data_IF_880596572759
#
_entry.id   IF_880596572759
#
_cell.length_a   1.000
_cell.length_b   1.000
_cell.length_c   1.000
_cell.angle_alpha   90.00
_cell.angle_beta   90.00
_cell.angle_gamma   90.00
#
_symmetry.space_group_name_H-M   'P 1'
#
loop_
_entity.id
_entity.type
_entity.pdbx_description
1 polymer ?
#
# COMPACT_ATOMS: atom_id res chain seq x y z
N UNK A 1 15.90 -2.16 9.69
CA UNK A 1 15.50 -3.45 9.17
C UNK A 1 14.00 -4.03 9.45
N UNK A 2 14.38 -5.11 10.77
CA UNK A 2 13.05 -6.38 11.53
C UNK A 2 11.79 -5.46 11.46
N UNK A 3 11.88 -3.93 11.99
CA UNK A 3 10.48 -3.17 12.07
C UNK A 3 10.00 -2.90 10.60
N UNK A 4 10.66 -2.62 9.52
CA UNK A 4 9.95 -2.70 8.38
C UNK A 4 9.23 -3.73 7.35
N UNK A 5 10.51 -5.01 7.83
CA UNK A 5 9.97 -6.22 7.34
C UNK A 5 8.77 -6.50 7.88
N UNK A 6 8.55 -6.58 9.37
CA UNK A 6 7.22 -6.99 10.19
C UNK A 6 6.20 -6.26 9.51
N UNK A 7 6.47 -4.90 9.65
CA UNK A 7 5.15 -3.94 9.37
C UNK A 7 4.98 -4.22 7.85
N UNK A 8 5.87 -4.53 7.31
CA UNK A 8 5.76 -4.79 5.36
C UNK A 8 4.90 -6.50 5.26
N UNK A 9 5.66 -7.45 5.69
CA UNK A 9 4.88 -8.89 5.56
C UNK A 9 3.59 -8.42 6.24
N UNK A 10 2.94 -8.05 7.55
CA UNK A 10 1.99 -8.03 8.32
C UNK A 10 1.10 -7.40 7.42
N UNK A 11 1.17 -6.23 6.60
CA UNK A 11 0.23 -5.80 5.99
C UNK A 11 0.24 -6.68 4.75
N UNK A 12 1.21 -7.16 3.76
CA UNK A 12 0.59 -7.49 2.65
C UNK A 12 -0.11 -9.00 2.99
N UNK A 13 0.71 -9.62 4.04
CA UNK A 13 0.41 -11.24 4.32
C UNK A 13 -1.44 -11.17 4.60
N UNK A 14 -1.70 -9.79 5.42
CA UNK A 14 -3.13 -9.80 6.03
C UNK A 14 -3.86 -9.04 5.00
N UNK A 15 -3.85 -8.57 3.93
CA UNK A 15 -4.36 -7.93 2.82
C UNK A 15 -4.73 -9.23 2.41
N UNK A 16 -3.99 -10.22 1.93
CA UNK A 16 -3.91 -11.29 0.83
C UNK A 16 -5.16 -12.11 1.77
N UNK A 17 -4.71 -12.64 3.15
CA UNK A 17 -5.67 -13.15 4.28
C UNK A 17 -7.33 -12.68 3.58
N UNK A 18 -7.25 -11.29 4.11
CA UNK A 18 -8.53 -10.53 4.07
C UNK A 18 -9.08 -10.77 2.57
N UNK A 19 -8.28 -10.57 1.31
CA UNK A 19 -9.51 -10.92 0.06
C UNK A 19 -9.52 -12.58 0.10
N UNK A 20 -8.46 -13.71 0.16
CA UNK A 20 -8.53 -14.92 0.03
C UNK A 20 -9.86 -15.37 0.88
N UNK A 21 -9.86 -14.64 2.36
CA UNK A 21 -11.10 -14.65 3.09
C UNK A 21 -12.69 -14.72 2.76
N UNK A 22 -12.21 -13.41 2.07
CA UNK A 22 -13.71 -12.90 1.67
C UNK A 22 -14.09 -14.01 0.41
N UNK A 23 -13.58 -13.87 -0.45
CA UNK A 23 -13.59 -15.20 -1.75
C UNK A 23 -14.49 -16.39 -0.81
N UNK A 24 -13.33 -17.47 -0.15
CA UNK A 24 -13.90 -18.61 0.55
C UNK A 24 -14.97 -18.26 1.32
N UNK A 25 -14.99 -17.31 1.93
CA UNK A 25 -16.41 -16.48 3.04
C UNK A 25 -17.86 -16.23 1.84
N UNK A 26 -18.05 -16.11 0.74
CA UNK A 26 -18.53 -16.02 -0.13
C UNK A 26 -19.22 -17.37 -0.81
N UNK A 27 -18.42 -18.20 -1.55
CA UNK A 27 -18.38 -19.36 -1.74
C UNK A 27 -19.19 -20.27 -0.90
N UNK A 28 -18.99 -20.23 0.37
CA UNK A 28 -19.40 -21.29 1.51
C UNK A 28 -20.80 -20.51 0.81
N UNK A 29 -21.23 -19.74 1.03
CA UNK A 29 -22.42 -18.39 1.49
C UNK A 29 -23.35 -19.60 0.54
N UNK A 30 -23.16 -18.96 -1.05
CA UNK A 30 -23.65 -19.61 -1.76
C UNK A 30 -23.87 -21.24 -1.71
N UNK A 31 -23.13 -21.99 -1.26
CA UNK A 31 -23.23 -23.52 -0.57
C UNK A 31 -22.53 -24.27 -1.83
N UNK A 32 -21.68 -23.06 -2.34
CA UNK A 32 -20.68 -23.71 -3.38
C UNK A 32 -18.82 -24.04 -2.73
N UNK A 33 -18.98 -24.82 -1.25
CA UNK A 33 -17.60 -25.08 -0.95
C UNK A 33 -16.66 -26.06 -1.55
N UNK A 34 -17.23 -26.90 -2.43
CA UNK A 34 -16.43 -27.58 -3.33
C UNK A 34 -15.42 -26.51 -4.16
N UNK A 35 -15.46 -25.34 -4.65
CA UNK A 35 -14.16 -24.69 -5.04
C UNK A 35 -13.71 -24.00 -3.81
N UNK A 36 -13.79 -23.94 -2.91
CA UNK A 36 -12.71 -23.73 -1.79
C UNK A 36 -11.43 -24.21 -2.26
N UNK A 37 -11.33 -25.63 -2.66
CA UNK A 37 -10.11 -26.20 -2.62
C UNK A 37 -8.76 -25.62 -3.99
N UNK A 38 -10.32 -25.11 -4.81
CA UNK A 38 -9.16 -24.77 -6.07
C UNK A 38 -8.90 -22.71 -5.65
N UNK A 39 -9.37 -22.32 -5.11
CA UNK A 39 -8.84 -20.58 -4.48
C UNK A 39 -7.09 -21.24 -3.64
N UNK A 40 -7.35 -22.56 -2.78
CA UNK A 40 -6.13 -22.69 -2.48
C UNK A 40 -5.42 -22.87 -3.34
N UNK A 41 -5.26 -23.86 -4.09
CA UNK A 41 -4.52 -24.43 -5.43
C UNK A 41 -3.80 -22.76 -6.02
N UNK A 42 -4.76 -21.80 -6.25
CA UNK A 42 -4.02 -20.80 -6.80
C UNK A 42 -3.22 -19.77 -5.95
N UNK A 43 -3.81 -19.73 -4.91
CA UNK A 43 -2.96 -18.93 -3.80
C UNK A 43 -1.62 -20.09 -3.39
N UNK A 44 -1.38 -21.49 -3.41
CA UNK A 44 -0.32 -22.11 -3.63
C UNK A 44 0.92 -21.61 -4.50
N UNK A 45 -0.11 -21.75 -5.69
CA UNK A 45 0.90 -21.26 -7.04
C UNK A 45 1.40 -19.74 -6.94
N UNK A 46 0.39 -18.93 -6.11
CA UNK A 46 1.03 -17.47 -6.49
C UNK A 46 2.16 -17.47 -5.34
N UNK A 47 2.35 -18.04 -4.17
CA UNK A 47 3.43 -18.13 -2.99
C UNK A 47 4.10 -18.53 -4.08
N UNK A 48 4.49 -19.59 -4.39
CA UNK A 48 5.55 -20.60 -5.38
C UNK A 48 6.18 -19.79 -6.18
N UNK A 49 5.41 -18.63 -6.93
CA UNK A 49 5.74 -17.99 -8.00
C UNK A 49 5.87 -16.72 -7.21
N UNK A 50 5.90 -16.07 -6.56
CA UNK A 50 6.52 -14.98 -5.63
C UNK A 50 7.67 -15.37 -5.14
N UNK A 51 8.03 -16.45 -4.51
CA UNK A 51 9.08 -16.62 -4.45
C UNK A 51 10.40 -16.76 -5.46
N UNK A 52 9.79 -17.36 -6.68
CA UNK A 52 10.22 -17.59 -8.05
C UNK A 52 10.77 -15.80 -8.65
N UNK A 53 9.70 -15.05 -8.61
CA UNK A 53 10.30 -13.53 -8.85
C UNK A 53 11.39 -13.06 -8.23
N UNK A 54 10.90 -13.29 -6.50
CA UNK A 54 12.23 -12.81 -5.36
C UNK A 54 13.73 -13.59 -6.28
N UNK A 55 13.70 -15.15 -6.29
CA UNK A 55 14.87 -15.36 -6.88
C UNK A 55 15.37 -14.86 -7.97
N UNK A 56 14.38 -14.78 -9.22
CA UNK A 56 15.03 -14.10 -10.42
C UNK A 56 15.51 -12.42 -10.24
N UNK A 57 14.56 -11.86 -9.75
CA UNK A 57 15.26 -10.65 -8.78
C UNK A 57 16.43 -10.35 -8.07
N UNK A 58 16.70 -11.49 -7.36
CA UNK A 58 18.32 -11.58 -6.67
C UNK A 58 19.32 -12.26 -7.42
N UNK A 59 18.86 -12.43 -8.45
CA UNK A 59 19.77 -13.12 -9.76
C UNK A 59 20.00 -12.10 -10.17
N UNK A 60 18.97 -11.08 -10.91
CA UNK A 60 19.34 -10.29 -11.76
C UNK A 60 20.59 -9.20 -10.98
N UNK A 61 20.18 -8.56 -9.56
CA UNK A 61 20.82 -8.08 -8.72
C UNK A 61 22.43 -8.49 -8.47
N UNK A 62 22.74 -9.63 -8.53
CA UNK A 62 23.46 -10.14 -8.34
C UNK A 62 24.24 -10.04 -9.90
N UNK A 63 23.64 -10.02 -10.57
CA UNK A 63 24.11 -9.99 -12.32
C UNK A 63 25.27 -8.88 -12.80
N UNK A 64 24.22 -7.66 -12.38
CA UNK A 64 24.71 -6.10 -12.11
C UNK A 64 25.82 -5.29 -10.85
N UNK A 65 26.57 -6.38 -10.95
CA UNK A 65 27.62 -6.10 -9.38
C UNK A 65 28.72 -5.48 -9.72
N UNK A 66 28.63 -5.08 -10.85
CA UNK A 66 29.80 -3.67 -11.44
C UNK A 66 29.36 -2.43 -10.91
N UNK A 67 30.48 -2.01 -9.99
CA UNK A 67 30.12 -1.09 -9.03
C UNK A 67 29.46 0.12 -9.60
N UNK A 68 29.34 0.60 -10.81
CA UNK A 68 28.72 1.78 -11.28
C UNK A 68 27.15 0.91 -11.14
N UNK A 69 26.78 0.04 -12.54
CA UNK A 69 25.81 -0.27 -12.67
C UNK A 69 24.94 -0.67 -11.42
N UNK A 70 25.30 -1.05 -10.36
CA UNK A 70 24.85 -1.48 -9.01
C UNK A 70 23.74 -0.18 -8.38
N UNK A 71 24.13 1.07 -8.45
CA UNK A 71 23.84 1.99 -8.11
C UNK A 71 22.70 2.49 -8.80
N UNK A 72 22.78 2.76 -10.13
CA UNK A 72 21.61 2.92 -10.81
C UNK A 72 20.50 2.34 -10.61
N UNK A 73 21.03 0.88 -10.09
CA UNK A 73 19.88 -0.30 -10.19
C UNK A 73 19.06 -0.10 -8.64
N UNK A 74 20.06 0.30 -7.94
CA UNK A 74 19.12 0.53 -6.76
C UNK A 74 18.96 1.71 -6.22
N UNK A 75 19.22 2.77 -7.37
CA UNK A 75 18.15 4.20 -7.49
C UNK A 75 16.73 3.90 -7.77
N UNK A 76 16.81 2.84 -8.95
CA UNK A 76 15.42 2.34 -9.50
C UNK A 76 14.90 1.33 -8.51
N UNK A 77 15.38 0.86 -7.72
CA UNK A 77 14.54 0.29 -6.78
C UNK A 77 13.99 0.95 -5.34
N UNK A 78 14.53 2.00 -5.42
CA UNK A 78 13.91 2.78 -4.40
C UNK A 78 13.05 3.73 -4.46
N UNK A 79 13.12 4.11 -5.87
CA UNK A 79 11.86 5.28 -6.57
C UNK A 79 10.75 3.83 -6.88
N UNK A 80 10.93 3.32 -7.66
CA UNK A 80 10.20 2.12 -7.76
C UNK A 80 9.17 1.93 -6.85
N UNK A 81 10.16 1.14 -5.63
CA UNK A 81 9.31 0.84 -4.04
C UNK A 81 8.32 2.45 -3.60
N UNK A 82 9.45 3.36 -3.60
CA UNK A 82 8.49 4.51 -2.87
C UNK A 82 7.14 4.76 -4.00
N UNK A 83 7.28 4.45 -4.86
CA UNK A 83 6.03 4.73 -6.03
C UNK A 83 4.82 3.53 -5.81
N UNK A 84 5.86 2.52 -5.65
CA UNK A 84 4.64 1.58 -5.04
C UNK A 84 4.10 1.65 -3.78
N UNK A 85 4.27 1.81 -3.03
CA UNK A 85 4.43 2.54 -1.37
C UNK A 85 3.18 3.69 -1.48
N UNK A 86 3.65 4.49 -2.01
CA UNK A 86 2.38 5.66 -2.32
C UNK A 86 1.08 5.06 -2.88
N UNK A 87 1.30 4.21 -4.25
CA UNK A 87 0.41 3.79 -4.99
C UNK A 87 -0.70 2.61 -3.86
N UNK A 88 -0.37 2.26 -3.05
CA UNK A 88 -0.50 1.53 -2.64
C UNK A 88 -1.66 2.14 -1.36
N UNK A 89 -0.55 3.35 -0.43
CA UNK A 89 -1.56 4.29 0.70
C UNK A 89 -2.52 4.95 -0.04
N UNK A 90 -2.35 5.37 -1.37
CA UNK A 90 -3.08 5.59 -2.19
C UNK A 90 -4.83 4.68 -2.72
N UNK A 91 -4.39 3.90 -2.79
CA UNK A 91 -5.38 2.67 -3.23
C UNK A 91 -6.59 1.95 -2.08
N UNK A 92 -5.45 1.91 -0.57
CA UNK A 92 -6.75 1.30 0.22
C UNK A 92 -7.58 2.49 0.98
N UNK A 93 -7.29 3.98 0.41
CA UNK A 93 -8.48 4.79 0.64
C UNK A 93 -9.95 4.62 -0.13
N UNK A 94 -9.66 4.41 -0.95
CA UNK A 94 -10.75 4.03 -2.14
C UNK A 94 -11.69 2.45 -1.92
N UNK A 95 -11.04 1.39 -1.35
CA UNK A 95 -11.18 0.09 -1.24
C UNK A 95 -12.44 -0.15 -0.42
N UNK A 96 -12.45 0.88 0.83
CA UNK A 96 -13.38 0.48 1.99
C UNK A 96 -14.54 0.65 1.80
N UNK A 97 -15.22 1.18 0.73
CA UNK A 97 -16.23 1.47 0.53
C UNK A 97 -16.99 0.45 -0.61
N UNK A 98 -16.17 -0.22 -1.86
CA UNK A 98 -16.70 -1.06 -2.42
C UNK A 98 -16.44 -2.13 -2.67
N UNK A 99 -16.01 -2.86 -1.65
CA UNK A 99 -15.66 -4.08 -1.51
C UNK A 99 -16.92 -4.92 -1.33
N UNK A 100 -17.50 -4.42 -0.53
CA UNK A 100 -18.90 -5.19 -0.12
C UNK A 100 -20.24 -5.26 -1.13
N UNK A 101 -20.19 -4.27 -1.80
CA UNK A 101 -21.50 -4.20 -3.39
C UNK A 101 -20.90 -5.22 -4.16
N UNK A 102 -19.72 -4.59 -4.69
CA UNK A 102 -19.07 -5.57 -6.48
C UNK A 102 -18.78 -6.88 -6.46
N UNK A 103 -18.70 -7.40 -4.85
CA UNK A 103 -18.10 -8.73 -5.19
C UNK A 103 -19.27 -9.91 -5.52
N UNK A 104 -20.13 -9.36 -5.27
CA UNK A 104 -21.35 -10.02 -5.11
C UNK A 104 -22.01 -10.47 -7.03
N UNK A 105 -21.29 -9.77 -7.59
CA UNK A 105 -21.84 -9.50 -9.20
C UNK A 105 -20.64 -9.95 -9.82
N UNK A 106 -19.35 -9.92 -9.60
CA UNK A 106 -18.22 -10.43 -10.22
C UNK A 106 -18.00 -11.89 -9.85
N UNK A 107 -18.32 -12.58 -8.99
CA UNK A 107 -18.58 -14.15 -8.85
C UNK A 107 -19.54 -14.79 -9.18
N UNK A 108 -20.69 -14.15 -9.68
CA UNK A 108 -21.53 -14.50 -10.00
C UNK A 108 -21.31 -14.66 -11.70
N UNK A 109 -20.31 -13.96 -12.15
CA UNK A 109 -20.05 -13.73 -13.37
C UNK A 109 -19.04 -14.92 -13.82
N UNK A 110 -17.74 -15.41 -12.43
CA UNK A 110 -17.23 -16.84 -12.63
C UNK A 110 -17.78 -18.06 -12.91
N UNK A 111 -18.58 -18.18 -12.30
CA UNK A 111 -19.74 -19.09 -11.61
C UNK A 111 -19.97 -19.46 -13.04
N UNK A 112 -20.52 -19.28 -14.55
CA UNK A 112 -21.44 -19.69 -15.65
C UNK A 112 -20.33 -20.28 -16.38
N UNK A 113 -18.94 -20.14 -16.33
CA UNK A 113 -18.23 -20.81 -17.51
C UNK A 113 -16.37 -21.15 -16.74
N UNK A 114 -16.23 -22.48 -16.76
CA UNK A 114 -15.11 -23.20 -16.67
C UNK A 114 -14.81 -22.70 -15.23
N UNK A 115 -15.85 -22.55 -13.87
CA UNK A 115 -15.58 -22.11 -12.60
C UNK A 115 -14.28 -22.36 -11.87
N UNK A 116 -13.46 -24.16 -12.08
CA UNK A 116 -12.32 -24.32 -11.64
C UNK A 116 -10.81 -23.07 -11.95
N UNK A 117 -10.93 -23.41 -12.79
CA UNK A 117 -9.72 -22.16 -13.50
C UNK A 117 -10.28 -21.02 -13.59
N UNK A 118 -11.19 -20.28 -13.46
CA UNK A 118 -11.30 -18.76 -13.42
C UNK A 118 -10.88 -18.61 -11.86
N UNK A 119 -11.41 -19.52 -10.66
CA UNK A 119 -11.20 -19.40 -9.21
C UNK A 119 -9.48 -19.23 -9.31
N UNK A 120 -8.88 -20.40 -9.56
CA UNK A 120 -7.55 -20.36 -9.15
C UNK A 120 -6.69 -19.54 -9.75
N UNK A 121 -6.83 -18.96 -11.48
CA UNK A 121 -6.40 -17.72 -11.95
C UNK A 121 -6.84 -16.58 -11.18
N UNK A 122 -7.96 -16.45 -10.62
CA UNK A 122 -8.22 -15.18 -9.68
C UNK A 122 -7.63 -15.23 -8.44
N UNK A 123 -7.61 -16.26 -7.65
CA UNK A 123 -7.04 -16.07 -6.40
C UNK A 123 -5.39 -16.36 -6.84
N UNK A 124 -4.68 -16.86 -7.92
CA UNK A 124 -3.51 -16.70 -8.28
C UNK A 124 -3.14 -15.45 -8.20
N UNK A 125 -3.92 -14.70 -9.42
CA UNK A 125 -2.96 -13.11 -9.63
C UNK A 125 -3.68 -12.16 -8.72
N UNK A 126 -4.58 -12.22 -7.67
CA UNK A 126 -4.61 -11.32 -6.48
C UNK A 126 -3.26 -11.42 -5.47
N UNK A 127 -3.53 -13.16 -5.30
CA UNK A 127 -2.29 -13.02 -4.08
C UNK A 127 -0.94 -13.05 -4.79
N UNK A 128 -0.61 -13.14 -6.22
CA UNK A 128 0.57 -12.67 -6.80
C UNK A 128 1.06 -11.26 -6.92
N UNK A 129 0.05 -10.68 -7.19
CA UNK A 129 0.05 -8.89 -7.43
C UNK A 129 0.56 -8.71 -5.36
N UNK A 130 0.09 -9.44 -4.61
CA UNK A 130 0.52 -8.92 -2.90
C UNK A 130 2.13 -9.68 -2.72
N UNK A 131 2.43 -10.88 -2.91
CA UNK A 131 3.73 -11.17 -3.00
C UNK A 131 4.70 -10.85 -3.69
N UNK A 132 4.51 -10.03 -5.13
CA UNK A 132 5.32 -8.98 -5.80
C UNK A 132 5.16 -7.87 -5.44
N UNK A 133 4.30 -7.22 -4.82
CA UNK A 133 4.70 -6.09 -4.27
C UNK A 133 5.34 -6.33 -2.70
N UNK A 134 5.41 -7.63 -1.99
CA UNK A 134 6.32 -7.82 -0.88
C UNK A 134 7.50 -7.78 -1.16
N UNK A 135 7.99 -8.28 -2.38
CA UNK A 135 9.44 -8.65 -2.80
C UNK A 135 9.64 -7.57 -3.66
N UNK A 136 9.22 -6.28 -3.99
CA UNK A 136 9.85 -5.14 -4.21
C UNK A 136 10.30 -4.38 -3.25
N UNK A 137 9.10 -4.42 -2.14
CA UNK A 137 9.33 -3.90 -0.42
C UNK A 137 10.78 -4.50 -0.05
N UNK A 138 10.77 -5.63 -0.08
CA UNK A 138 12.19 -6.47 0.73
C UNK A 138 13.43 -5.94 0.13
N UNK A 139 13.06 -5.89 -1.65
CA UNK A 139 14.69 -4.93 -2.02
C UNK A 139 14.80 -4.00 -1.64
N UNK A 140 13.97 -3.11 -1.51
CA UNK A 140 14.14 -1.36 -1.26
C UNK A 140 14.69 -1.74 0.08
N UNK A 141 14.30 -2.13 1.33
CA UNK A 141 14.49 -2.07 2.55
C UNK A 141 15.92 -2.61 2.87
N UNK A 142 16.02 -3.81 1.84
CA UNK A 142 17.10 -4.61 2.01
C UNK A 142 18.62 -3.99 1.38
N UNK A 143 18.07 -2.53 0.62
CA UNK A 143 19.67 -2.29 -0.45
C UNK A 143 20.02 -3.27 -1.46
N UNK A 144 18.86 -3.93 -1.99
CA UNK A 144 19.31 -5.10 -2.62
C UNK A 144 19.39 -6.75 -2.54
N UNK A 145 19.41 -6.95 -1.13
CA UNK A 145 19.18 -8.03 -1.17
C UNK A 145 18.25 -8.72 0.20
N UNK A 146 17.61 -9.43 -1.01
CA UNK A 146 16.46 -9.93 -0.44
C UNK A 146 16.43 -11.22 0.62
N UNK A 147 17.67 -11.61 0.35
CA UNK A 147 17.94 -12.91 1.11
C UNK A 147 18.22 -12.35 2.60
N UNK A 148 18.61 -11.34 2.91
CA UNK A 148 18.96 -10.68 4.08
C UNK A 148 17.69 -10.28 5.28
N UNK A 149 16.68 -9.80 4.27
CA UNK A 149 15.33 -9.42 4.42
C UNK A 149 14.27 -10.50 4.89
N UNK A 150 14.40 -11.57 4.20
CA UNK A 150 13.79 -13.10 4.06
C UNK A 150 13.89 -13.45 5.75
N UNK A 151 15.32 -13.75 5.59
CA UNK A 151 15.97 -14.28 7.26
C UNK A 151 16.01 -13.22 8.37
N UNK A 152 14.86 -12.16 7.98
CA UNK A 152 14.95 -11.66 9.16
C UNK A 152 13.56 -11.63 10.36
N UNK A 153 14.04 -11.81 11.44
CA UNK A 153 13.16 -11.99 12.58
C UNK A 153 11.25 -11.35 12.55
N UNK A 154 11.42 -10.22 11.82
CA UNK A 154 10.50 -9.50 11.18
C UNK A 154 9.44 -9.81 10.82
N UNK A 155 10.08 -10.17 9.38
CA UNK A 155 9.46 -10.65 8.52
C UNK A 155 8.50 -12.19 9.04
N UNK A 156 9.43 -12.85 9.53
CA UNK A 156 8.75 -13.75 10.25
C UNK A 156 7.28 -14.04 11.46
N UNK A 157 7.83 -12.82 12.17
CA UNK A 157 6.69 -11.87 13.50
C UNK A 157 5.78 -11.38 12.41
N UNK A 158 5.76 -11.14 11.32
CA UNK A 158 4.63 -9.81 10.64
C UNK A 158 3.66 -10.96 10.16
N UNK A 159 4.14 -11.89 9.51
CA UNK A 159 3.63 -13.22 8.73
C UNK A 159 2.77 -14.21 9.91
N UNK A 160 3.20 -14.60 10.82
CA UNK A 160 2.64 -15.01 12.35
C UNK A 160 1.63 -13.83 12.55
N UNK A 161 1.52 -13.05 12.79
CA UNK A 161 0.63 -11.70 13.66
C UNK A 161 -0.23 -11.86 12.29
N UNK A 162 0.03 -11.57 10.99
CA UNK A 162 -0.95 -11.24 10.36
C UNK A 162 -2.05 -12.49 10.19
N UNK A 163 -1.35 -14.05 10.19
CA UNK A 163 -2.38 -15.16 10.56
C UNK A 163 -2.96 -15.09 11.59
N UNK A 164 -2.62 -15.16 12.62
CA UNK A 164 -2.98 -14.70 13.82
C UNK A 164 -4.40 -13.79 13.73
N UNK A 165 -4.42 -12.96 13.53
CA UNK A 165 -5.32 -11.78 13.49
C UNK A 165 -6.39 -12.16 12.42
N UNK A 166 -5.89 -12.45 11.03
CA UNK A 166 -6.95 -13.07 9.93
C UNK A 166 -7.12 -14.18 10.64
N UNK A 167 -7.49 -14.78 11.37
CA UNK A 167 -8.02 -15.93 12.20
C UNK A 167 -9.13 -15.36 13.30
N UNK A 168 -8.59 -14.78 14.04
CA UNK A 168 -9.39 -13.84 14.51
C UNK A 168 -10.48 -12.91 14.27
N UNK A 169 -10.39 -12.15 12.89
CA UNK A 169 -11.26 -11.67 12.03
C UNK A 169 -12.49 -12.48 11.39
N UNK A 170 -12.13 -14.10 10.79
CA UNK A 170 -12.51 -14.62 10.51
C UNK A 170 -13.63 -15.78 11.23
N UNK A 171 -12.74 -16.01 12.61
CA UNK A 171 -13.72 -16.83 13.67
C UNK A 171 -14.61 -16.12 15.04
N UNK A 172 -13.96 -14.80 14.92
CA UNK A 172 -13.88 -14.13 16.09
C UNK A 172 -15.51 -13.43 15.78
N UNK A 173 -16.28 -13.10 16.92
CA UNK A 173 -17.78 -11.99 16.61
C UNK A 173 -17.38 -10.48 17.01
N UNK A 174 -15.90 -10.63 17.10
CA UNK A 174 -15.52 -8.84 17.57
C UNK A 174 -15.09 -8.28 16.45
N UNK A 175 -15.85 -7.36 16.48
CA UNK A 175 -16.12 -5.82 15.20
C UNK A 175 -14.54 -5.41 15.29
N UNK A 176 -13.66 -6.10 14.79
CA UNK A 176 -11.88 -5.17 15.02
C UNK A 176 -12.40 -4.00 13.64
N UNK A 177 -12.05 -3.04 14.07
CA UNK A 177 -12.48 -1.85 13.28
C UNK A 177 -10.98 -1.52 12.42
N UNK A 178 -11.10 -2.51 11.43
CA UNK A 178 -9.98 -2.77 10.24
C UNK A 178 -9.67 -1.56 9.26
N UNK A 179 -10.32 -0.88 9.48
CA UNK A 179 -10.22 0.55 8.84
C UNK A 179 -8.78 1.65 9.92
N UNK A 180 -9.30 1.38 11.19
CA UNK A 180 -8.46 2.02 12.30
C UNK A 180 -6.81 1.50 11.65
N UNK A 181 -6.96 0.00 11.48
CA UNK A 181 -5.75 -0.44 11.39
C UNK A 181 -5.01 -0.31 10.73
N UNK A 182 -5.78 -0.17 9.29
CA UNK A 182 -5.05 0.12 8.26
C UNK A 182 -4.29 1.42 7.72
N UNK A 183 -5.39 2.59 8.70
CA UNK A 183 -5.01 3.70 8.80
C UNK A 183 -3.59 4.37 9.51
N UNK A 184 -3.66 3.52 10.99
CA UNK A 184 -2.09 2.86 11.59
C UNK A 184 -0.90 3.01 10.55
N UNK A 185 -1.13 1.82 10.09
CA UNK A 185 -0.23 1.38 9.44
C UNK A 185 0.50 2.01 8.21
N UNK A 186 -0.95 2.71 7.22
CA UNK A 186 -0.73 3.74 6.24
C UNK A 186 0.21 4.90 6.81
N UNK A 187 0.10 5.19 8.01
CA UNK A 187 1.05 6.49 8.09
C UNK A 187 2.52 6.11 8.27
N UNK A 188 2.75 4.97 8.89
CA UNK A 188 4.25 4.08 9.02
C UNK A 188 4.94 4.27 7.35
N UNK A 189 3.94 3.36 6.83
CA UNK A 189 4.14 3.02 5.51
C UNK A 189 4.32 4.55 4.56
N UNK A 190 4.05 5.54 4.83
CA UNK A 190 4.10 6.96 4.35
C UNK A 190 5.63 7.37 4.68
N UNK A 191 6.09 7.28 5.94
CA UNK A 191 7.30 7.48 6.28
C UNK A 191 8.16 7.12 6.13
N UNK A 192 8.13 5.47 5.72
CA UNK A 192 9.13 4.82 4.78
C UNK A 192 9.23 5.31 3.43
N UNK A 193 8.17 5.39 2.74
CA UNK A 193 7.94 5.80 1.43
C UNK A 193 8.77 6.86 1.54
N UNK A 194 8.86 8.16 2.58
CA UNK A 194 9.38 9.01 2.38
C UNK A 194 11.00 9.31 2.18
N UNK A 195 11.25 8.31 3.16
CA UNK A 195 12.42 7.70 3.24
C UNK A 195 13.31 6.87 2.46
N UNK A 196 12.72 6.47 1.43
CA UNK A 196 12.97 5.44 0.51
C UNK A 196 13.34 6.35 -0.65
N UNK A 197 12.46 7.38 -1.18
CA UNK A 197 12.47 8.51 -2.16
C UNK A 197 13.93 9.66 -1.80
N UNK A 198 14.09 9.72 -0.39
CA UNK A 198 15.12 10.96 -0.10
C UNK A 198 16.54 9.88 -0.10
N UNK A 199 16.62 8.99 0.11
CA UNK A 199 17.51 7.88 -0.09
C UNK A 199 17.88 7.33 -1.45
N UNK A 200 16.93 7.97 -2.34
CA UNK A 200 17.08 7.43 -3.77
C UNK A 200 17.71 9.07 -4.44
N UNK A 201 17.59 10.24 -3.78
CA UNK A 201 17.68 11.43 -4.51
C UNK A 201 19.44 11.43 -3.35
N UNK A 202 19.87 11.37 -2.40
CA UNK A 202 20.99 10.92 -1.68
C UNK A 202 22.22 10.16 -2.66
N UNK A 203 21.55 8.91 -3.23
CA UNK A 203 22.01 8.47 -4.19
C UNK A 203 23.03 8.64 -5.28
N UNK A 204 21.75 9.37 -6.15
CA UNK A 204 21.56 10.33 -6.80
C UNK A 204 22.68 11.55 -7.09
N UNK A 205 22.73 12.18 -5.42
CA UNK A 205 23.65 13.30 -5.52
C UNK A 205 25.45 12.55 -5.49
N UNK A 206 25.52 11.58 -4.66
CA UNK A 206 26.32 10.65 -4.90
C UNK A 206 26.89 10.35 -5.71
N UNK A 207 26.28 9.90 -7.04
CA UNK A 207 26.50 9.78 -8.28
C UNK A 207 26.47 10.95 -9.16
N UNK A 208 26.55 12.23 -8.75
CA UNK A 208 26.20 13.26 -9.32
C UNK A 208 26.05 13.55 -10.67
N UNK A 209 24.74 12.81 -10.52
CA UNK A 209 23.61 12.47 -11.64
C UNK A 209 22.43 13.95 -11.12
N UNK A 210 22.22 15.08 -9.90
CA UNK A 210 21.92 15.33 -10.18
C UNK A 210 22.80 16.37 -8.51
N UNK A 211 22.78 17.44 -9.09
CA UNK A 211 24.07 18.66 -8.49
C UNK A 211 22.63 19.13 -7.17
N UNK A 212 23.43 19.29 -6.14
CA UNK A 212 23.35 20.66 -4.99
C UNK A 212 23.40 21.98 -5.31
N UNK A 213 22.31 22.83 -5.05
CA UNK A 213 22.08 24.40 -4.78
C UNK A 213 23.04 24.92 -4.34
N UNK A 214 23.12 24.14 -3.24
CA UNK A 214 24.21 24.64 -1.68
C UNK A 214 25.20 24.09 -1.86
N UNK A 215 26.38 24.61 -2.19
CA UNK A 215 27.69 23.92 -2.33
C UNK A 215 29.13 24.71 -1.21
N UNK A 216 29.63 23.95 -0.53
CA UNK A 216 30.74 24.60 0.31
C UNK A 216 32.04 25.70 -0.55
N UNK A 217 32.72 25.60 -0.06
CA UNK A 217 33.65 27.06 -0.87
C UNK A 217 34.30 25.68 -1.77
N UNK A 218 34.53 24.29 -1.11
CA UNK A 218 35.79 23.83 -1.79
C UNK A 218 34.74 23.06 -3.29
N UNK A 219 33.34 23.52 -3.46
CA UNK A 219 32.55 22.34 -4.64
C UNK A 219 31.64 21.15 -4.59
N UNK A 220 32.42 20.79 -3.03
CA UNK A 220 31.28 19.65 -2.56
C UNK A 220 30.10 20.29 -1.68
N UNK A 221 28.88 19.07 -2.07
CA UNK A 221 27.78 19.60 -1.44
C UNK A 221 27.43 19.82 -0.30
N UNK A 222 27.07 20.84 0.17
CA UNK A 222 27.43 21.47 1.41
C UNK A 222 26.03 21.05 1.92
N UNK A 223 26.50 20.46 3.50
CA UNK A 223 24.86 19.98 4.60
C UNK A 223 23.96 21.06 5.02
N UNK A 224 22.79 21.27 4.73
CA UNK A 224 22.01 22.44 5.40
C UNK A 224 21.98 22.28 6.59
N UNK A 225 22.51 21.27 7.71
CA UNK A 225 22.79 21.22 9.50
C UNK A 225 23.50 20.22 9.59
N UNK A 226 23.82 19.91 10.78
CA UNK A 226 24.24 19.23 11.35
C UNK A 226 24.21 18.33 12.58
N UNK A 227 23.30 17.37 12.65
CA UNK A 227 22.90 16.55 13.84
C UNK A 227 23.82 15.15 14.51
N UNK A 228 25.23 15.11 13.98
CA UNK A 228 25.93 14.00 14.43
C UNK A 228 25.90 14.23 15.75
N UNK A 229 25.96 15.26 16.64
CA UNK A 229 25.75 15.35 18.22
C UNK A 229 24.75 14.93 18.47
N UNK A 230 23.65 15.29 17.87
CA UNK A 230 22.46 14.33 18.37
C UNK A 230 22.11 12.76 18.19
N UNK A 231 22.63 12.16 17.40
CA UNK A 231 22.06 11.75 16.46
C UNK A 231 22.96 11.14 15.10
N UNK A 232 24.19 9.89 15.40
CA UNK A 232 24.87 10.20 14.02
C UNK A 232 24.13 8.77 13.59
N UNK A 233 24.46 9.19 12.11
CA UNK A 233 23.54 7.77 11.35
C UNK A 233 23.88 6.46 11.26
N UNK A 234 25.10 6.12 11.63
CA UNK A 234 25.82 5.11 11.65
C UNK A 234 27.02 4.96 12.62
N UNK A 235 27.39 3.58 13.21
CA UNK A 235 28.17 3.77 14.53
C UNK A 235 30.02 4.09 14.32
N UNK A 236 30.09 4.45 13.04
CA UNK A 236 30.96 4.89 12.64
C UNK A 236 31.41 6.47 12.62
N UNK A 237 29.94 6.98 12.19
CA UNK A 237 29.93 8.25 12.52
C UNK A 237 29.72 8.58 13.94
N UNK A 238 29.58 8.08 14.99
CA UNK A 238 29.37 8.21 16.44
C UNK A 238 31.40 8.27 16.47
N UNK A 239 31.53 7.48 16.50
CA UNK A 239 33.63 7.23 16.25
C UNK A 239 34.13 8.55 16.14
N UNK A 240 33.42 8.38 14.68
CA UNK A 240 34.28 9.83 14.09
C UNK A 240 33.81 11.16 15.09
N UNK A 241 32.60 11.51 15.34
CA UNK A 241 32.39 12.39 16.52
C UNK A 241 32.96 12.51 17.62
N UNK A 242 33.28 11.15 18.08
CA UNK A 242 33.82 10.93 19.30
C UNK A 242 35.04 11.62 19.70
N UNK A 243 35.74 11.18 18.40
CA UNK A 243 37.16 11.16 18.24
C UNK A 243 37.54 12.83 17.84
N UNK A 244 36.58 13.50 16.70
CA UNK A 244 36.38 15.03 16.08
C UNK A 244 36.34 15.87 17.35
N UNK A 245 35.60 15.53 18.40
CA UNK A 245 35.11 16.51 19.60
C UNK A 245 35.27 15.87 20.78
N UNK A 246 35.89 14.73 20.79
CA UNK A 246 36.51 14.16 22.23
C UNK A 246 34.64 14.22 23.12
N UNK A 247 33.48 14.06 22.95
CA UNK A 247 32.36 14.13 23.38
C UNK A 247 31.57 12.93 22.78
N UNK A 248 30.50 12.48 23.53
CA UNK A 248 30.04 11.37 23.15
C UNK A 248 27.78 12.23 22.79
N UNK A 249 27.88 11.74 21.84
CA UNK A 249 26.54 12.04 20.97
C UNK A 249 25.55 10.84 21.96
N UNK A 250 24.34 11.91 21.55
CA UNK A 250 23.49 12.30 23.01
C UNK A 250 22.58 10.82 22.48
N UNK A 251 22.47 10.28 21.17
CA UNK A 251 21.91 8.66 20.71
C UNK A 251 22.97 8.41 20.22
N UNK A 252 23.63 6.70 20.24
CA UNK A 252 24.08 5.70 19.82
C UNK A 252 23.84 5.67 18.09
N UNK A 253 24.66 5.65 17.29
CA UNK A 253 24.55 5.32 15.83
C UNK A 253 23.96 4.05 15.20
N UNK A 254 23.36 3.41 16.25
CA UNK A 254 22.15 2.20 15.95
C UNK A 254 21.26 2.78 16.13
N UNK A 255 20.91 3.51 16.46
CA UNK A 255 19.54 3.88 16.58
C UNK A 255 19.00 4.98 15.10
N UNK A 256 20.24 5.51 14.70
CA UNK A 256 20.29 6.34 13.87
C UNK A 256 20.23 5.20 12.45
N UNK A 257 20.67 3.92 12.47
CA UNK A 257 20.43 3.56 11.77
C UNK A 257 18.86 2.78 11.77
N UNK A 258 18.26 2.79 12.90
CA UNK A 258 17.16 2.57 12.48
C UNK A 258 16.40 3.77 11.82
N UNK A 259 16.47 5.00 12.43
CA UNK A 259 15.57 5.94 11.87
C UNK A 259 15.93 6.50 10.24
N UNK A 260 17.62 6.30 9.75
CA UNK A 260 17.72 6.68 8.42
C UNK A 260 16.83 4.98 7.57
N UNK A 261 16.89 4.17 8.27
CA UNK A 261 15.93 2.70 7.46
C UNK A 261 14.53 3.06 7.41
N UNK A 262 14.03 3.96 8.59
CA UNK A 262 12.58 3.55 8.84
C UNK A 262 11.72 5.12 8.39
N UNK A 263 12.62 6.33 8.85
CA UNK A 263 12.39 7.80 8.25
C UNK A 263 12.94 8.17 7.22
N UNK A 264 14.47 7.75 6.60
CA UNK A 264 14.89 8.20 5.63
C UNK A 264 15.88 9.24 6.56
N UNK A 265 15.77 8.89 8.04
CA UNK A 265 17.16 10.33 8.60
C UNK A 265 17.91 10.10 7.81
N UNK A 266 18.67 11.52 8.40
CA UNK A 266 20.22 11.59 7.58
C UNK A 266 20.78 12.65 8.84
N UNK A 267 21.60 12.75 9.35
CA UNK A 267 22.50 13.68 9.59
C UNK A 267 23.04 14.85 9.48
N UNK A 268 23.39 15.18 8.08
CA UNK A 268 23.64 15.83 7.19
C UNK A 268 22.88 16.11 6.31
N UNK A 269 21.72 16.51 5.53
CA UNK A 269 20.99 16.01 4.54
C UNK A 269 21.36 17.67 3.40
N UNK A 270 21.70 17.38 2.19
CA UNK A 270 21.35 18.31 1.77
C UNK A 270 20.38 19.04 1.59
N UNK A 271 20.32 20.47 1.04
CA UNK A 271 19.19 21.31 0.61
C UNK A 271 17.95 20.34 0.04
N UNK A 272 18.54 20.02 -1.18
CA UNK A 272 17.33 18.90 -1.73
C UNK A 272 17.15 17.79 -1.20
N UNK A 273 17.40 16.98 -0.76
CA UNK A 273 17.06 16.48 0.25
C UNK A 273 15.81 16.78 1.41
N UNK A 274 16.60 17.17 1.85
CA UNK A 274 15.17 18.09 3.06
C UNK A 274 14.56 18.85 2.46
N UNK A 275 14.27 19.40 1.51
CA UNK A 275 13.28 20.24 0.57
C UNK A 275 12.27 19.00 -0.13
N UNK A 276 13.11 17.83 -0.80
CA UNK A 276 11.56 17.05 -1.53
C UNK A 276 11.66 15.94 -0.23
N UNK A 277 11.91 15.40 0.80
CA UNK A 277 11.38 15.08 2.03
C UNK A 277 10.39 15.55 2.28
N UNK A 278 9.97 16.81 2.77
CA UNK A 278 8.86 17.47 2.86
C UNK A 278 7.82 17.38 1.58
N UNK A 279 8.49 18.01 0.60
CA UNK A 279 7.75 18.13 -0.50
C UNK A 279 6.61 16.64 -0.91
N UNK A 280 7.66 15.32 -0.69
CA UNK A 280 6.93 14.73 -0.58
C UNK A 280 6.07 13.93 0.32
N UNK A 281 5.40 14.54 1.45
CA UNK A 281 4.51 14.23 2.75
C UNK A 281 3.44 15.35 2.44
N UNK A 282 3.86 16.74 1.66
CA UNK A 282 2.96 17.51 1.31
C UNK A 282 2.25 16.92 -0.11
N UNK A 283 2.96 16.21 -0.79
CA UNK A 283 2.20 15.75 -2.25
C UNK A 283 1.31 14.41 -1.75
N UNK A 284 1.82 13.73 -0.77
CA UNK A 284 0.76 12.68 -0.60
C UNK A 284 -0.18 12.99 0.14
N UNK A 285 -0.32 13.97 1.22
CA UNK A 285 -1.45 14.35 1.85
C UNK A 285 -2.51 14.98 0.89
N UNK A 286 -1.67 16.07 -0.11
CA UNK A 286 -2.88 16.57 -1.00
C UNK A 286 -3.59 15.41 -2.02
N UNK A 287 -2.73 14.29 -2.07
CA UNK A 287 -2.84 13.50 -2.94
C UNK A 287 -4.41 12.63 -2.16
N UNK A 288 -4.15 12.28 -0.75
CA UNK A 288 -5.00 11.86 -0.12
C UNK A 288 -6.47 13.01 0.53
N UNK A 289 -6.04 14.22 0.11
CA UNK A 289 -7.08 14.90 0.25
C UNK A 289 -8.17 15.40 -0.82
N UNK A 290 -7.12 15.29 -2.14
CA UNK A 290 -8.18 15.27 -3.23
C UNK A 290 -9.02 13.81 -3.19
N UNK A 291 -8.66 12.66 -2.77
CA UNK A 291 -9.23 11.54 -3.03
C UNK A 291 -10.60 11.30 -2.23
N UNK A 292 -10.32 11.75 -1.17
CA UNK A 292 -11.41 12.20 -0.12
C UNK A 292 -12.32 13.23 -0.59
N UNK A 293 -12.24 14.68 -1.29
CA UNK A 293 -12.72 15.36 -1.68
C UNK A 293 -13.93 14.62 -2.91
N UNK A 294 -13.20 13.76 -3.74
CA UNK A 294 -14.04 13.65 -4.72
C UNK A 294 -14.94 12.49 -4.60
N UNK A 295 -14.64 11.75 -3.14
CA UNK A 295 -15.18 10.35 -3.05
C UNK A 295 -16.53 11.54 -2.10
N UNK A 296 -16.62 12.32 -1.17
CA UNK A 296 -17.40 13.39 -1.02
C UNK A 296 -18.50 13.61 -2.25
N UNK A 297 -17.72 14.20 -2.93
CA UNK A 297 -18.23 14.78 -4.18
C UNK A 297 -19.49 13.67 -4.90
N UNK A 298 -18.77 12.25 -5.41
CA UNK A 298 -19.51 11.18 -5.92
C UNK A 298 -21.31 10.95 -5.00
N UNK A 299 -19.84 10.79 -3.70
CA UNK A 299 -21.86 10.81 -2.62
C UNK A 299 -22.62 11.62 -2.60
N UNK A 300 -22.34 12.81 -2.80
CA UNK A 300 -23.29 13.97 -3.00
C UNK A 300 -24.19 14.05 -4.21
N UNK A 301 -23.44 13.86 -5.44
CA UNK A 301 -24.27 13.53 -6.69
C UNK A 301 -25.04 12.56 -6.83
N UNK A 302 -24.75 11.36 -6.49
CA UNK A 302 -25.35 10.21 -5.94
C UNK A 302 -26.57 10.28 -5.27
N UNK A 303 -26.61 11.14 -4.40
CA UNK A 303 -27.99 11.14 -3.60
C UNK A 303 -28.97 12.22 -4.35
N UNK A 304 -28.29 13.24 -4.66
CA UNK A 304 -29.15 14.73 -5.62
C UNK A 304 -29.99 13.56 -6.89
N UNK A 305 -29.23 12.42 -7.59
CA UNK A 305 -30.25 11.79 -8.54
C UNK A 305 -30.81 10.59 -8.02
N UNK A 306 -30.55 10.12 -6.53
CA UNK A 306 -31.46 9.49 -6.13
C UNK A 306 -32.74 10.20 -5.50
N UNK A 307 -32.83 11.19 -5.17
CA UNK A 307 -34.09 12.26 -5.11
C UNK A 307 -34.67 12.94 -6.30
N UNK A 308 -33.83 13.03 -7.16
CA UNK A 308 -34.80 13.58 -8.04
C UNK A 308 -35.45 12.43 -8.77
N UNK A 309 -34.78 10.93 -8.92
CA UNK A 309 -35.26 10.21 -9.30
C UNK A 309 -36.79 9.66 -7.93
N UNK A 310 -36.50 9.67 -6.92
CA UNK A 310 -37.89 9.63 -6.15
C UNK A 310 -39.14 10.63 -6.37
N UNK A 311 -38.50 12.19 -6.62
CA UNK A 311 -39.70 12.91 -7.02
C UNK A 311 -40.68 12.37 -8.32
N UNK A 312 -39.73 12.07 -9.63
CA UNK A 312 -40.12 11.98 -10.46
C UNK A 312 -40.91 10.82 -10.58
N UNK A 313 -40.40 9.51 -9.81
CA UNK A 313 -41.64 8.41 -9.45
C UNK A 313 -42.64 8.83 -8.96
N UNK A 314 -42.87 9.42 -7.38
CA UNK A 314 -43.54 10.43 -7.13
C UNK A 314 -44.63 10.79 -7.91
N UNK A 315 -44.04 12.00 -9.05
CA UNK A 315 -45.09 12.50 -9.76
C UNK A 315 -45.41 11.12 -10.86
N UNK A 316 -45.16 10.35 -11.36
CA UNK A 316 -45.48 9.33 -12.08
C UNK A 316 -46.48 8.48 -11.62
N UNK A 317 -46.50 8.08 -10.45
CA UNK A 317 -47.47 7.41 -9.56
C UNK A 317 -48.45 8.15 -9.43
N UNK A 318 -48.80 9.57 -9.13
CA UNK A 318 -49.64 10.79 -8.77
C UNK A 318 -50.45 10.68 -9.74
N UNK A 319 -49.69 10.85 -11.74
CA UNK A 319 -50.45 11.39 -13.17
C UNK A 319 -51.27 9.48 -12.87
N UNK A 320 -50.66 8.62 -12.71
CA UNK A 320 -51.05 7.34 -12.93
C UNK A 320 -52.18 6.49 -12.24
N UNK A 321 -52.39 7.51 -10.79
CA UNK A 321 -53.51 7.43 -9.99
C UNK A 321 -54.58 8.28 -10.56
N UNK A 322 -54.43 9.87 -11.04
CA UNK A 322 -55.16 10.65 -11.40
C UNK A 322 -55.73 9.69 -12.93
N UNK A 323 -55.36 9.35 -13.63
CA UNK A 323 -55.72 8.73 -15.11
C UNK A 323 -56.88 7.33 -14.65
N UNK A 324 -56.10 6.82 -13.14
CA UNK A 324 -57.43 5.11 -13.30
C UNK A 324 -58.80 5.98 -12.61
N UNK A 325 -58.30 7.18 -11.98
CA UNK A 325 -59.68 7.86 -11.45
C UNK A 325 -60.35 8.23 -12.56
N UNK A 326 -59.88 9.28 -13.20
CA UNK A 326 -60.44 9.87 -14.77
C UNK A 326 -61.22 8.67 -15.38
N UNK A 327 -60.97 7.06 -15.51
CA UNK A 327 -61.24 6.10 -16.38
C UNK A 327 -63.11 5.48 -15.55
N UNK A 328 -62.33 4.98 -14.58
CA UNK A 328 -63.80 4.64 -13.07
C UNK A 328 -64.71 5.50 -13.09
N UNK A 329 -65.04 7.05 -14.08
CA UNK A 329 -66.71 7.97 -13.98
C UNK A 329 -67.20 7.12 -14.82
N UNK A 330 -68.42 6.80 -14.99
CA UNK A 330 -69.07 6.04 -15.66
C UNK A 330 -69.83 7.24 -16.10
N UNK A 331 -69.61 7.22 -17.33
CA UNK A 331 -70.51 8.33 -18.52
C UNK A 331 -72.07 8.40 -18.09
N UNK A 332 -72.20 9.70 -17.40
CA UNK A 332 -74.04 9.72 -17.23
C UNK A 332 -74.39 9.48 -18.63
N UNK A 333 -75.56 9.08 -19.25
CA UNK A 333 -76.39 9.38 -20.13
C UNK A 333 -77.35 10.10 -19.50
N UNK A 334 -78.01 11.14 -19.92
CA UNK A 334 -78.83 11.73 -19.59
C UNK A 334 -79.30 12.42 -21.15
N UNK A 335 -80.10 11.87 -22.15
CA UNK A 335 -81.11 12.16 -22.98
C UNK A 335 -82.18 12.96 -22.12
N UNK A 336 -82.19 14.28 -22.73
CA UNK A 336 -83.73 15.05 -23.04
C UNK A 336 -83.37 15.81 -24.19
#
# INVERSE_FOLDING_TARGET
MNLQAFLITFREAFEAILIVGIIITYLNRIGQSKWNKWVWVGVFMAILASLGVALVFQIVLDGYATMGSREYLRIGILLVSSGLLTHMILFMGKQNQEMRSKLQNKVALILGAGGAINMIVHSFLVTLREGVETVFFFAAISSGDISKAIQSWGALAGLVAAGLLGVAVFKGSKRIKISTFFRVTSIFLIMIAAGLFVQAIGVMQDLRIIGSLYKTPGGEIGAMYDLTWFMPEHPIDETNYIRDTGHHPILNGQVGIFFKAFLGYTQDPSLEEFALYWLYYVMVFVLLARQRKLALLAEAKAREEAEASAELGVLSDGVAAASTLAEEQPGNTTAV
#
